data_IF_458971479627
#
_entry.id   IF_458971479627
#
_cell.length_a   1.000
_cell.length_b   1.000
_cell.length_c   1.000
_cell.angle_alpha   90.00
_cell.angle_beta   90.00
_cell.angle_gamma   90.00
#
_symmetry.space_group_name_H-M   'P 1'
#
loop_
_entity.id
_entity.type
_entity.pdbx_description
1 polymer ?
#
# COMPACT_ATOMS: atom_id res chain seq x y z
N UNK A 1 0.20 1.26 13.22
CA UNK A 1 -0.20 0.26 12.81
C UNK A 1 1.28 -0.46 12.44
N UNK A 2 2.36 -0.42 11.73
CA UNK A 2 3.47 -1.27 11.27
C UNK A 2 4.35 -1.30 12.80
N UNK A 3 4.45 0.38 13.30
CA UNK A 3 5.13 0.65 15.01
C UNK A 3 4.69 -0.35 15.93
N UNK A 4 2.98 -0.56 15.89
CA UNK A 4 2.10 -1.09 16.87
C UNK A 4 2.31 -2.91 16.91
N UNK A 5 2.83 -3.22 15.56
CA UNK A 5 2.92 -4.67 15.90
C UNK A 5 4.09 -4.76 15.86
N UNK A 6 5.73 -4.09 15.50
CA UNK A 6 6.72 -4.14 16.27
C UNK A 6 7.05 -4.02 17.45
N UNK A 7 5.96 -3.61 18.33
CA UNK A 7 5.91 -3.23 19.85
C UNK A 7 5.49 -4.17 20.78
N UNK A 8 4.39 -5.24 19.65
CA UNK A 8 3.95 -6.67 20.17
C UNK A 8 3.73 -7.12 18.95
N UNK A 9 4.89 -7.71 18.79
CA UNK A 9 4.78 -9.03 17.84
C UNK A 9 4.07 -10.47 17.61
N UNK A 10 3.55 -10.87 18.71
CA UNK A 10 2.74 -11.83 19.30
C UNK A 10 1.40 -11.40 18.76
N UNK A 11 0.86 -10.49 18.22
CA UNK A 11 -0.26 -9.86 17.97
C UNK A 11 -0.71 -10.15 16.55
N UNK A 12 -1.67 -11.60 16.20
CA UNK A 12 -2.09 -11.40 15.40
C UNK A 12 -3.12 -10.78 14.67
N UNK A 13 -3.48 -9.81 15.36
CA UNK A 13 -5.08 -8.37 14.93
C UNK A 13 -3.65 -7.73 14.72
N UNK A 14 -2.45 -7.60 15.07
CA UNK A 14 -1.72 -6.22 14.95
C UNK A 14 -1.14 -6.21 13.45
N UNK A 15 -0.12 -7.73 13.58
CA UNK A 15 -0.06 -8.12 12.06
C UNK A 15 -0.74 -8.01 11.12
N UNK A 16 -2.55 -8.58 11.00
CA UNK A 16 -3.14 -8.32 9.93
C UNK A 16 -3.40 -6.64 9.71
N UNK A 17 -3.26 -5.85 10.57
CA UNK A 17 -3.40 -4.27 10.55
C UNK A 17 -2.24 -3.34 9.77
N UNK A 18 -1.00 -4.20 10.02
CA UNK A 18 0.00 -4.13 9.57
C UNK A 18 0.50 -4.31 7.87
N UNK A 19 -0.27 -5.36 7.44
CA UNK A 19 0.29 -5.86 5.99
C UNK A 19 -1.06 -4.95 5.64
N UNK A 20 -2.36 -5.09 5.79
CA UNK A 20 -3.17 -4.16 5.11
C UNK A 20 -2.48 -2.52 4.90
N UNK A 21 -2.07 -2.19 5.87
CA UNK A 21 -1.29 -0.98 5.98
C UNK A 21 -0.29 -0.85 5.19
N UNK A 22 0.85 -1.94 4.77
CA UNK A 22 1.66 -2.27 3.78
C UNK A 22 0.85 -2.46 2.14
N UNK A 23 0.18 -2.71 2.21
CA UNK A 23 -0.60 -3.04 1.01
C UNK A 23 -0.78 -1.64 0.20
N UNK A 24 -1.50 -0.93 1.62
CA UNK A 24 -2.06 0.56 1.08
C UNK A 24 -0.79 1.25 0.45
N UNK A 25 0.45 0.64 1.17
CA UNK A 25 1.93 2.08 0.74
C UNK A 25 2.14 1.19 -0.47
N UNK A 26 2.29 0.21 -0.73
CA UNK A 26 2.54 -0.21 -2.17
C UNK A 26 1.15 0.13 -3.04
N UNK A 27 0.09 -0.01 -2.87
CA UNK A 27 -0.81 -0.21 -3.39
C UNK A 27 -1.00 1.26 -4.14
N UNK A 28 -1.36 2.01 -2.95
CA UNK A 28 -2.56 3.27 -3.62
C UNK A 28 -0.96 4.62 -3.28
N UNK A 29 -0.15 4.50 -2.65
CA UNK A 29 0.60 5.79 -2.26
C UNK A 29 1.88 5.47 -3.21
N UNK A 30 2.30 4.96 -3.76
CA UNK A 30 3.66 4.71 -4.56
C UNK A 30 2.70 4.72 -6.12
N UNK A 31 1.74 4.32 -6.62
CA UNK A 31 0.92 4.01 -7.97
C UNK A 31 0.63 5.46 -8.37
N UNK A 32 -0.06 6.25 -7.10
CA UNK A 32 0.34 8.11 -7.53
C UNK A 32 1.55 8.35 -8.04
N UNK A 33 2.87 8.54 -7.22
CA UNK A 33 3.93 8.90 -7.90
C UNK A 33 5.06 8.20 -9.03
N UNK A 34 4.21 6.71 -9.38
CA UNK A 34 4.87 6.51 -10.59
C UNK A 34 4.21 7.51 -11.59
N UNK A 35 2.98 7.56 -11.57
CA UNK A 35 2.03 8.15 -12.71
C UNK A 35 2.37 9.56 -12.81
N UNK A 36 2.67 10.24 -11.82
CA UNK A 36 3.72 11.71 -11.78
C UNK A 36 4.89 11.59 -12.66
N UNK A 37 6.25 10.70 -12.37
CA UNK A 37 7.24 10.41 -12.84
C UNK A 37 7.07 10.29 -14.90
N UNK A 38 5.85 9.28 -14.53
CA UNK A 38 5.58 8.90 -16.20
C UNK A 38 5.14 10.02 -16.33
N UNK A 39 4.17 10.82 -16.73
CA UNK A 39 3.52 12.41 -16.87
C UNK A 39 5.44 13.21 -17.22
N UNK A 40 6.45 13.15 -16.29
CA UNK A 40 7.41 13.82 -16.65
C UNK A 40 8.28 13.33 -18.00
N UNK A 41 7.83 11.97 -18.08
CA UNK A 41 8.59 11.44 -19.15
C UNK A 41 7.93 11.71 -20.62
N UNK A 42 6.25 11.93 -20.27
CA UNK A 42 5.77 12.51 -21.44
C UNK A 42 6.43 13.54 -21.85
N UNK A 43 6.98 14.48 -21.27
CA UNK A 43 7.14 15.71 -21.17
C UNK A 43 8.86 15.56 -21.67
N UNK A 44 9.46 14.57 -22.30
CA UNK A 44 11.09 14.72 -22.34
C UNK A 44 11.69 14.91 -21.45
N UNK A 45 11.35 15.36 -19.44
CA UNK A 45 11.83 15.41 -18.59
C UNK A 45 12.16 14.18 -17.69
N UNK A 46 13.01 13.90 -16.97
CA UNK A 46 13.43 12.65 -16.45
C UNK A 46 13.46 11.74 -16.65
N UNK A 47 13.66 11.61 -18.28
CA UNK A 47 14.14 10.10 -19.11
C UNK A 47 15.35 9.48 -18.49
N UNK A 48 16.39 9.91 -18.19
CA UNK A 48 17.62 8.88 -16.94
C UNK A 48 16.72 8.08 -16.00
N UNK A 49 16.01 8.79 -15.45
CA UNK A 49 15.65 8.39 -14.29
C UNK A 49 14.08 7.22 -14.21
N UNK A 50 13.76 7.08 -15.40
CA UNK A 50 12.57 6.45 -15.48
C UNK A 50 12.96 4.50 -15.56
N UNK A 51 13.92 4.62 -16.22
CA UNK A 51 14.46 3.15 -15.69
C UNK A 51 14.69 2.55 -13.97
N UNK A 52 14.86 3.31 -13.65
CA UNK A 52 15.26 3.10 -12.33
C UNK A 52 13.39 3.16 -11.31
N UNK A 53 12.92 3.95 -11.53
CA UNK A 53 11.23 4.28 -11.36
C UNK A 53 10.43 2.58 -11.85
N UNK A 54 11.03 2.08 -13.40
CA UNK A 54 10.27 0.90 -13.74
C UNK A 54 11.19 -0.11 -13.08
N UNK A 55 11.90 -0.48 -12.68
CA UNK A 55 12.46 -0.98 -11.69
C UNK A 55 11.84 -1.28 -10.18
N UNK A 56 11.54 0.22 -9.71
CA UNK A 56 11.13 -0.05 -8.07
C UNK A 56 9.48 -0.45 -8.53
N UNK A 57 8.94 -0.05 -9.45
CA UNK A 57 7.99 -0.63 -9.68
C UNK A 57 7.33 -2.17 -10.08
N UNK A 58 8.21 -2.21 -10.96
CA UNK A 58 8.06 -3.91 -10.88
C UNK A 58 8.54 -4.92 -9.73
N UNK A 59 9.62 -4.51 -8.42
CA UNK A 59 9.06 -4.88 -7.45
C UNK A 59 8.17 -4.79 -6.78
N UNK A 60 7.86 -3.56 -6.67
CA UNK A 60 6.54 -3.29 -5.98
C UNK A 60 5.39 -4.03 -6.53
N UNK A 61 5.07 -4.86 -7.58
CA UNK A 61 3.90 -5.50 -8.04
C UNK A 61 4.37 -6.54 -7.24
N UNK A 62 5.68 -7.33 -7.35
CA UNK A 62 5.65 -8.43 -6.23
C UNK A 62 5.18 -8.56 -5.22
N UNK A 63 5.71 -7.71 -4.18
CA UNK A 63 5.79 -7.15 -3.38
C UNK A 63 3.90 -7.16 -2.64
N UNK A 64 3.40 -6.42 -3.68
CA UNK A 64 1.81 -6.29 -3.46
C UNK A 64 1.18 -7.92 -3.69
N UNK A 65 1.43 -8.30 -4.57
CA UNK A 65 1.21 -10.05 -4.54
C UNK A 65 1.83 -10.52 -3.43
N UNK A 66 2.71 -11.30 -2.89
CA UNK A 66 3.59 -11.55 -1.82
C UNK A 66 2.40 -11.51 -0.86
N UNK A 67 2.55 -10.37 -0.15
CA UNK A 67 2.02 -9.41 0.78
C UNK A 67 0.37 -9.67 0.62
N UNK A 68 -0.09 -9.71 0.02
CA UNK A 68 -1.52 -10.26 -0.73
C UNK A 68 -1.95 -11.64 -0.65
N UNK A 69 -1.24 -12.54 -1.20
CA UNK A 69 -1.33 -13.87 -0.71
C UNK A 69 -0.89 -14.20 1.20
N UNK A 70 0.13 -13.60 1.53
CA UNK A 70 0.35 -13.67 3.33
C UNK A 70 -0.89 -13.66 3.94
N UNK A 71 -1.70 -12.36 3.82
CA UNK A 71 -2.89 -12.05 4.09
C UNK A 71 -3.83 -12.77 4.14
N UNK A 72 -4.27 -13.40 3.07
CA UNK A 72 -5.12 -14.57 2.47
C UNK A 72 -4.60 -15.50 3.65
N UNK A 73 -3.58 -16.20 3.33
CA UNK A 73 -2.87 -17.37 4.29
C UNK A 73 -3.65 -17.25 6.03
N UNK A 74 -2.72 -15.78 6.42
CA UNK A 74 -2.84 -15.62 8.00
C UNK A 74 -4.59 -15.53 8.30
N UNK A 75 -5.81 -15.09 7.04
CA UNK A 75 -6.96 -14.86 7.75
C UNK A 75 -7.63 -16.82 7.23
N UNK A 76 -7.16 -17.09 6.69
CA UNK A 76 -7.29 -18.88 6.31
C UNK A 76 -6.57 -19.68 7.75
N UNK A 77 -5.50 -19.55 8.18
CA UNK A 77 -5.18 -19.89 9.35
C UNK A 77 -6.00 -19.24 10.83
N UNK A 78 -5.98 -18.00 10.70
CA UNK A 78 -6.97 -17.47 11.74
C UNK A 78 -8.03 -16.76 11.44
N UNK A 79 -8.80 -17.66 11.12
CA UNK A 79 -11.01 -17.42 11.12
C UNK A 79 -11.44 -16.20 12.17
N UNK A 80 -9.96 -15.65 13.52
CA UNK A 80 -10.78 -14.95 13.66
C UNK A 80 -10.37 -13.53 13.54
N UNK A 81 -9.34 -13.55 12.41
CA UNK A 81 -8.89 -12.38 11.32
C UNK A 81 -10.41 -11.99 9.76
N UNK A 82 -11.18 -13.28 9.77
CA UNK A 82 -12.01 -13.35 8.80
C UNK A 82 -13.39 -13.01 9.37
N UNK A 83 -13.67 -12.18 9.71
CA UNK A 83 -14.76 -11.30 10.22
C UNK A 83 -15.00 -10.49 9.35
N UNK A 84 -16.90 -9.47 9.48
CA UNK A 84 -17.21 -8.57 9.24
C UNK A 84 -16.48 -7.22 9.24
N UNK A 85 -15.94 -7.40 10.98
CA UNK A 85 -15.50 -6.22 11.42
C UNK A 85 -14.19 -5.53 10.34
N UNK A 86 -13.10 -6.67 10.52
CA UNK A 86 -12.26 -6.62 9.86
C UNK A 86 -12.22 -6.35 8.56
N UNK A 87 -13.21 -6.65 7.87
CA UNK A 87 -13.23 -6.50 6.16
C UNK A 87 -13.74 -5.16 6.41
N UNK A 88 -14.84 -4.57 7.15
CA UNK A 88 -15.13 -2.75 7.33
C UNK A 88 -14.27 -2.42 7.59
N UNK A 89 -12.93 -2.53 8.47
CA UNK A 89 -11.73 -1.98 9.02
C UNK A 89 -10.93 -1.92 7.67
N UNK A 90 -10.53 -3.01 6.89
CA UNK A 90 -9.55 -3.08 5.61
C UNK A 90 -10.52 -2.28 4.80
N UNK A 91 -11.62 -2.16 3.96
CA UNK A 91 -12.19 -0.78 3.43
C UNK A 91 -12.03 0.32 3.99
N UNK A 92 -12.76 0.26 4.92
CA UNK A 92 -12.32 2.05 5.76
C UNK A 92 -10.89 2.69 6.17
N UNK A 93 -10.32 1.77 6.11
CA UNK A 93 -8.63 2.19 5.90
C UNK A 93 -8.40 2.56 4.62
N UNK A 94 -8.58 1.66 3.42
CA UNK A 94 -8.31 2.09 2.09
C UNK A 94 -9.00 3.31 1.69
N UNK A 95 -10.23 3.33 2.21
CA UNK A 95 -11.20 4.52 1.48
C UNK A 95 -10.40 5.88 2.12
N UNK A 96 -10.26 5.87 3.52
CA UNK A 96 -9.34 7.32 3.93
C UNK A 96 -8.03 6.84 3.19
N UNK A 97 -7.06 6.42 3.26
CA UNK A 97 -5.65 6.14 2.28
C UNK A 97 -6.34 7.31 1.10
N UNK A 98 -7.17 6.68 -0.12
CA UNK A 98 -7.45 7.26 -1.07
C UNK A 98 -7.97 8.96 -0.54
N UNK A 99 -8.83 9.54 -0.06
CA UNK A 99 -8.90 10.69 0.42
C UNK A 99 -7.92 11.37 1.13
N UNK A 100 -6.78 10.97 1.43
CA UNK A 100 -5.56 11.20 2.01
C UNK A 100 -4.83 11.63 1.06
N UNK A 101 -4.45 10.73 -0.07
CA UNK A 101 -3.78 10.91 -1.43
C UNK A 101 -4.11 11.74 -1.92
N UNK A 102 -5.70 12.47 -2.61
CA UNK A 102 -6.31 13.11 -2.80
C UNK A 102 -5.80 14.63 -2.06
N UNK A 103 -6.11 14.75 -1.16
CA UNK A 103 -5.51 16.03 -0.24
C UNK A 103 -4.32 16.23 -0.73
N UNK A 104 -3.27 15.41 -0.56
CA UNK A 104 -1.79 15.83 -0.76
C UNK A 104 -1.64 16.11 -2.47
N UNK A 105 -2.38 15.28 -3.16
CA UNK A 105 -2.37 15.79 -4.35
C UNK A 105 -2.64 16.76 -4.86
N UNK A 106 -3.84 18.05 -4.11
CA UNK A 106 -4.55 18.72 -4.16
C UNK A 106 -3.69 20.19 -3.58
N UNK A 107 -2.57 19.80 -2.04
CA UNK A 107 -1.64 20.32 -2.06
C UNK A 107 -0.54 20.93 -2.36
N UNK A 108 0.19 19.83 -3.11
CA UNK A 108 0.78 20.03 -4.66
C UNK A 108 0.48 20.42 -5.77
N UNK A 109 -0.48 20.72 -5.96
CA UNK A 109 -1.03 21.38 -7.35
C UNK A 109 -0.93 22.92 -6.88
N UNK A 110 -1.43 23.37 -5.78
CA UNK A 110 -1.27 25.00 -5.47
C UNK A 110 -0.05 25.31 -5.14
#
# INVERSE_FOLDING_TARGET
MIQDYVDDPESISKLYKALIAYLVLEGIYFTGEFAYFHSLVRTNRMIGSIIMINLIKEDETQYSVLYGTILQIIMFEFPELNTKENMDFAVEYIKRSVEKEKEKEKEWAN
#
